data_IF_380950465815
#
_entry.id   IF_380950465815
#
_cell.length_a   1.000
_cell.length_b   1.000
_cell.length_c   1.000
_cell.angle_alpha   90.00
_cell.angle_beta   90.00
_cell.angle_gamma   90.00
#
_symmetry.space_group_name_H-M   'P 1'
#
loop_
_entity.id
_entity.type
_entity.pdbx_description
1 polymer ?
#
# COMPACT_ATOMS: atom_id res chain seq x y z
N UNK A 1 3.44 -28.96 -18.38
CA UNK A 1 4.44 -29.46 -17.39
C UNK A 1 4.32 -29.74 -15.78
N UNK A 2 4.61 -30.15 -14.86
CA UNK A 2 4.27 -30.76 -13.76
C UNK A 2 4.29 -28.92 -12.87
N UNK A 3 3.52 -28.48 -11.81
CA UNK A 3 3.37 -28.10 -10.89
C UNK A 3 4.91 -27.11 -10.50
N UNK A 4 5.49 -25.88 -10.67
CA UNK A 4 6.90 -25.85 -9.97
C UNK A 4 6.38 -25.90 -8.51
N UNK A 5 7.85 -26.66 -7.65
CA UNK A 5 7.52 -26.87 -6.23
C UNK A 5 7.70 -25.83 -4.97
N UNK A 6 8.22 -24.68 -5.42
CA UNK A 6 8.28 -23.39 -4.95
C UNK A 6 8.03 -22.55 -5.73
N UNK A 7 6.44 -21.72 -4.84
CA UNK A 7 5.92 -20.62 -5.49
C UNK A 7 5.84 -19.47 -4.55
N UNK A 8 6.79 -18.36 -4.95
CA UNK A 8 6.43 -17.18 -4.38
C UNK A 8 5.53 -16.67 -4.69
N UNK A 9 4.82 -15.93 -3.57
CA UNK A 9 3.59 -14.86 -3.36
C UNK A 9 3.74 -13.75 -3.38
N UNK A 10 4.11 -12.98 -4.21
CA UNK A 10 4.70 -11.53 -4.73
C UNK A 10 3.66 -10.96 -4.14
N UNK A 11 3.76 -9.23 -3.97
CA UNK A 11 3.25 -8.01 -4.15
C UNK A 11 2.44 -7.59 -5.89
N UNK A 12 1.34 -7.40 -6.03
CA UNK A 12 0.78 -7.01 -6.75
C UNK A 12 1.53 -6.42 -8.23
N UNK A 13 2.02 -6.51 -8.99
CA UNK A 13 2.42 -5.88 -10.45
C UNK A 13 2.59 -4.98 -10.68
N UNK A 14 3.75 -4.15 -10.64
CA UNK A 14 3.93 -2.51 -11.12
C UNK A 14 4.17 -2.54 -12.38
N UNK A 15 3.95 -1.74 -13.51
CA UNK A 15 4.01 -2.62 -14.94
C UNK A 15 5.84 -1.33 -15.16
N UNK A 16 6.46 -2.18 -16.03
CA UNK A 16 7.03 -3.34 -16.34
C UNK A 16 7.52 -4.29 -14.91
N UNK A 17 7.97 -3.93 -13.85
CA UNK A 17 7.60 -4.94 -12.72
C UNK A 17 7.05 -5.92 -12.20
N UNK A 18 7.84 -7.37 -12.21
CA UNK A 18 6.71 -8.43 -11.63
C UNK A 18 6.07 -8.07 -10.70
N UNK A 19 6.22 -6.88 -9.68
CA UNK A 19 6.28 -6.73 -8.16
C UNK A 19 6.33 -5.37 -7.99
N UNK A 20 5.24 -4.67 -7.06
CA UNK A 20 5.47 -3.28 -6.50
C UNK A 20 6.31 -3.25 -5.36
N UNK A 21 7.30 -4.24 -4.50
CA UNK A 21 7.79 -3.90 -3.57
C UNK A 21 9.50 -4.66 -4.08
N UNK A 22 10.73 -3.86 -3.22
CA UNK A 22 11.81 -4.37 -3.42
C UNK A 22 12.44 -5.82 -2.83
N UNK A 23 11.12 -6.03 -2.09
CA UNK A 23 11.30 -7.23 -1.20
C UNK A 23 10.94 -8.97 -2.19
N UNK A 24 10.00 -8.14 -2.82
CA UNK A 24 9.35 -9.63 -4.02
C UNK A 24 10.52 -9.49 -5.33
N UNK A 25 11.21 -8.41 -5.48
CA UNK A 25 12.00 -8.45 -6.24
C UNK A 25 13.40 -9.02 -6.05
N UNK A 26 13.54 -8.31 -4.70
CA UNK A 26 14.93 -9.29 -4.21
C UNK A 26 14.71 -11.07 -4.11
N UNK A 27 13.24 -11.68 -3.88
CA UNK A 27 13.35 -13.13 -4.30
C UNK A 27 13.06 -13.55 -5.15
N UNK A 28 12.31 -13.06 -6.41
CA UNK A 28 12.30 -13.10 -7.97
C UNK A 28 13.99 -14.08 -8.11
N UNK A 29 14.85 -12.07 -7.84
CA UNK A 29 15.95 -12.44 -8.29
C UNK A 29 16.97 -13.44 -7.37
N UNK A 30 16.46 -13.83 -6.21
CA UNK A 30 17.33 -14.81 -5.85
C UNK A 30 16.93 -16.13 -6.09
N UNK A 31 15.75 -16.75 -6.31
CA UNK A 31 15.36 -17.32 -7.16
C UNK A 31 16.06 -18.05 -8.55
N UNK A 32 15.80 -17.00 -9.04
CA UNK A 32 16.57 -16.75 -10.71
C UNK A 32 17.86 -17.47 -10.44
N UNK A 33 18.74 -16.92 -9.44
CA UNK A 33 20.20 -17.72 -9.42
C UNK A 33 20.02 -18.56 -8.78
N UNK A 34 19.42 -18.96 -7.37
CA UNK A 34 19.57 -19.81 -6.46
C UNK A 34 18.51 -21.35 -7.29
N UNK A 35 17.88 -21.22 -7.87
CA UNK A 35 16.80 -22.25 -8.27
C UNK A 35 16.21 -21.94 -9.84
N UNK A 36 16.89 -21.85 -10.80
CA UNK A 36 16.07 -21.45 -11.77
C UNK A 36 15.40 -22.76 -12.34
N UNK A 37 14.21 -22.32 -13.03
CA UNK A 37 13.34 -23.09 -13.20
C UNK A 37 12.58 -24.15 -12.33
N UNK A 38 12.76 -24.10 -11.06
CA UNK A 38 12.19 -24.84 -10.22
C UNK A 38 11.22 -23.74 -9.19
N UNK A 39 10.47 -22.34 -9.50
CA UNK A 39 10.31 -21.85 -8.92
C UNK A 39 8.99 -21.11 -9.96
N UNK A 40 8.14 -20.49 -9.48
CA UNK A 40 7.14 -19.13 -9.88
C UNK A 40 6.75 -18.21 -9.24
N UNK A 41 6.55 -17.49 -9.68
CA UNK A 41 5.82 -16.33 -9.22
C UNK A 41 4.32 -15.96 -9.51
N UNK A 42 3.82 -15.78 -8.32
CA UNK A 42 2.10 -15.22 -8.77
C UNK A 42 1.69 -13.88 -7.12
N UNK A 43 0.88 -13.70 -7.75
CA UNK A 43 0.55 -12.27 -6.80
C UNK A 43 -0.36 -13.15 -5.75
N UNK A 44 0.59 -12.60 -4.29
CA UNK A 44 0.13 -13.05 -2.92
C UNK A 44 -1.21 -12.28 -2.53
N UNK A 45 -2.13 -12.89 -1.53
CA UNK A 45 -3.41 -12.34 -0.61
C UNK A 45 -2.81 -11.73 0.32
N UNK A 46 -2.95 -10.31 0.62
CA UNK A 46 -2.64 -9.88 1.95
C UNK A 46 -2.93 -9.88 3.52
N UNK A 47 -4.41 -11.05 2.92
CA UNK A 47 -5.39 -11.83 4.08
C UNK A 47 -4.33 -12.78 4.45
N UNK A 48 -3.49 -13.31 3.27
CA UNK A 48 -2.50 -14.66 3.85
C UNK A 48 -1.15 -14.05 5.10
N UNK A 49 -0.59 -14.82 5.52
CA UNK A 49 0.99 -14.50 6.20
C UNK A 49 0.70 -13.11 7.24
N UNK A 50 -0.48 -13.48 7.50
CA UNK A 50 -0.86 -11.94 8.75
C UNK A 50 -0.91 -10.53 8.16
N UNK A 51 -1.00 -10.80 6.56
CA UNK A 51 -0.64 -9.75 6.17
C UNK A 51 0.33 -9.19 5.37
N UNK A 52 1.78 -10.11 5.37
CA UNK A 52 3.21 -9.80 4.93
C UNK A 52 3.05 -10.52 3.81
N UNK A 53 3.67 -9.21 2.64
CA UNK A 53 4.03 -9.85 1.34
C UNK A 53 5.37 -9.68 1.23
N UNK A 54 6.45 -10.20 0.52
CA UNK A 54 6.30 -11.47 0.04
C UNK A 54 6.57 -12.61 0.98
N UNK A 55 5.44 -13.85 0.44
CA UNK A 55 6.38 -15.34 1.39
C UNK A 55 6.33 -16.06 0.44
N UNK A 56 6.93 -17.53 0.60
CA UNK A 56 7.30 -18.95 0.02
C UNK A 56 6.38 -19.67 0.51
N UNK A 57 5.92 -20.77 -0.60
CA UNK A 57 5.33 -21.90 0.10
C UNK A 57 6.17 -22.70 -0.98
N UNK A 58 6.76 -23.77 -0.68
CA UNK A 58 7.43 -25.25 -0.85
C UNK A 58 6.07 -25.99 -1.36
N UNK A 59 5.41 -26.81 -1.86
CA UNK A 59 4.36 -28.12 -2.09
C UNK A 59 3.38 -27.57 -1.32
N UNK A 60 2.92 -26.15 -1.45
CA UNK A 60 1.23 -25.69 -0.69
C UNK A 60 2.01 -25.42 0.89
N UNK A 61 2.80 -25.84 1.35
CA UNK A 61 3.06 -25.44 2.84
C UNK A 61 4.24 -24.04 2.72
N UNK A 62 3.85 -23.11 3.33
CA UNK A 62 4.54 -21.57 4.10
C UNK A 62 5.75 -22.31 4.84
N UNK A 63 6.66 -21.88 3.75
CA UNK A 63 8.25 -21.60 4.40
C UNK A 63 8.94 -20.25 4.60
N UNK A 64 9.18 -20.05 5.68
CA UNK A 64 10.39 -19.15 6.37
C UNK A 64 11.26 -18.68 5.73
N UNK A 65 11.63 -17.18 5.55
CA UNK A 65 12.86 -17.05 4.61
C UNK A 65 14.35 -17.56 5.15
N UNK A 66 14.26 -18.22 6.44
CA UNK A 66 15.46 -18.47 6.76
C UNK A 66 15.84 -20.49 6.91
N UNK A 67 14.41 -20.77 6.11
CA UNK A 67 14.67 -22.36 5.97
C UNK A 67 14.92 -22.56 4.29
N UNK A 68 14.96 -21.41 3.41
CA UNK A 68 14.84 -21.26 2.29
C UNK A 68 16.62 -22.07 1.26
N UNK A 69 17.92 -21.83 2.16
CA UNK A 69 18.87 -22.63 2.04
C UNK A 69 18.50 -24.40 2.21
N UNK A 70 17.72 -24.58 2.70
CA UNK A 70 17.24 -26.20 3.40
C UNK A 70 16.15 -26.61 1.66
N UNK A 71 15.75 -26.03 1.05
CA UNK A 71 14.59 -26.20 -0.32
C UNK A 71 15.43 -27.53 -1.06
N UNK A 72 14.97 -28.55 -1.39
CA UNK A 72 15.23 -29.39 -2.18
C UNK A 72 16.17 -28.24 -3.80
N UNK A 73 17.12 -28.53 -4.22
CA UNK A 73 17.49 -27.29 -5.65
C UNK A 73 17.96 -26.14 -5.43
N UNK A 74 17.98 -25.70 -4.10
CA UNK A 74 18.21 -24.12 -3.65
C UNK A 74 19.55 -24.26 -3.36
N UNK A 75 20.78 -23.19 -4.54
CA UNK A 75 21.77 -23.66 -4.45
C UNK A 75 21.95 -22.04 -3.68
N UNK A 76 22.73 -21.83 -2.54
CA UNK A 76 23.24 -21.12 -1.76
C UNK A 76 24.07 -19.80 -2.30
N UNK A 77 23.74 -18.86 -2.92
CA UNK A 77 24.88 -17.81 -3.64
C UNK A 77 25.56 -17.62 -2.46
N UNK A 78 25.45 -17.23 -1.71
CA UNK A 78 26.98 -17.12 -0.38
C UNK A 78 27.38 -18.21 -0.84
N UNK A 79 27.71 -19.90 -0.85
CA UNK A 79 27.81 -20.90 -0.01
C UNK A 79 29.54 -21.01 -0.53
N UNK A 80 30.41 -19.66 -1.49
CA UNK A 80 31.45 -19.84 -1.90
C UNK A 80 32.25 -18.93 -0.34
N UNK A 81 31.54 -18.23 0.26
CA UNK A 81 31.98 -17.13 0.89
C UNK A 81 32.95 -17.68 2.61
N UNK A 82 33.61 -17.24 2.64
CA UNK A 82 34.23 -17.30 4.08
C UNK A 82 33.26 -17.00 5.61
N UNK A 83 33.74 -17.19 6.49
CA UNK A 83 33.14 -16.78 7.77
C UNK A 83 33.28 -15.58 7.98
N UNK A 84 34.09 -14.40 7.93
CA UNK A 84 34.23 -13.64 7.76
C UNK A 84 33.24 -12.32 6.85
N UNK A 85 33.24 -12.77 5.64
CA UNK A 85 32.79 -12.55 4.67
C UNK A 85 31.15 -12.49 4.36
N UNK A 86 30.90 -14.00 5.25
CA UNK A 86 28.95 -13.99 5.10
C UNK A 86 28.74 -12.79 6.73
N UNK A 87 29.60 -12.73 7.26
CA UNK A 87 29.62 -11.36 8.09
C UNK A 87 29.66 -10.08 7.34
N UNK A 88 30.24 -10.01 6.83
CA UNK A 88 30.18 -8.85 6.35
C UNK A 88 28.81 -8.45 4.83
N UNK A 89 28.72 -9.42 4.59
CA UNK A 89 27.07 -9.89 3.67
C UNK A 89 26.06 -9.19 4.54
N UNK A 90 26.08 -9.69 5.57
CA UNK A 90 25.04 -9.35 6.72
C UNK A 90 24.91 -8.28 6.98
N UNK A 91 26.18 -7.63 7.25
CA UNK A 91 25.96 -5.84 7.76
C UNK A 91 26.14 -5.19 6.28
N UNK A 92 26.21 -5.49 4.91
CA UNK A 92 25.81 -4.81 3.71
C UNK A 92 24.51 -5.04 3.27
N UNK A 93 23.82 -6.27 3.77
CA UNK A 93 22.59 -6.56 3.67
C UNK A 93 21.58 -5.40 4.77
N UNK A 94 21.79 -5.31 5.92
CA UNK A 94 21.62 -4.26 7.18
C UNK A 94 21.87 -2.93 6.76
N UNK A 95 22.84 -2.57 6.00
CA UNK A 95 23.31 -1.51 5.89
C UNK A 95 22.24 -0.42 4.30
N UNK A 96 21.67 -1.92 3.41
CA UNK A 96 20.78 -1.30 2.54
C UNK A 96 19.55 -1.28 3.06
N UNK A 97 18.59 -1.98 3.74
CA UNK A 97 17.56 -2.11 4.40
C UNK A 97 17.34 -0.81 5.30
N UNK A 98 18.46 -0.50 6.01
CA UNK A 98 18.56 0.32 6.89
C UNK A 98 18.64 2.25 6.26
N UNK A 99 19.32 2.18 5.19
CA UNK A 99 19.60 3.76 4.44
C UNK A 99 18.91 3.51 2.90
N UNK A 100 18.53 2.39 2.51
CA UNK A 100 18.34 2.63 0.91
C UNK A 100 16.71 2.03 1.10
N UNK A 101 16.55 1.19 1.57
CA UNK A 101 14.48 0.57 1.87
C UNK A 101 14.24 2.63 1.64
N UNK A 102 14.31 3.35 2.41
CA UNK A 102 13.88 4.20 3.06
C UNK A 102 13.95 5.45 1.53
N UNK A 103 14.30 5.17 0.70
CA UNK A 103 14.42 5.65 -0.79
C UNK A 103 13.15 5.57 -1.19
N UNK A 104 12.87 4.39 -1.12
CA UNK A 104 11.01 4.50 -1.14
C UNK A 104 10.16 5.45 -0.96
N UNK A 105 10.50 6.73 -0.12
CA UNK A 105 10.07 7.86 0.03
C UNK A 105 9.37 8.36 -1.14
N UNK A 106 10.40 8.44 -2.52
CA UNK A 106 10.11 8.49 -3.84
C UNK A 106 8.22 7.75 -4.22
N UNK A 107 8.04 6.86 -3.85
CA UNK A 107 6.69 6.32 -4.47
C UNK A 107 5.80 6.94 -3.21
N UNK A 108 5.81 6.69 -2.02
CA UNK A 108 4.75 6.98 -0.73
C UNK A 108 4.80 8.29 -0.46
N UNK A 109 5.93 9.29 -0.67
CA UNK A 109 6.03 10.42 -0.04
C UNK A 109 5.23 11.15 -0.96
N UNK A 110 6.38 11.48 -2.27
CA UNK A 110 5.74 12.23 -3.50
C UNK A 110 4.31 12.28 -4.01
N UNK A 111 3.92 13.56 -3.92
CA UNK A 111 1.68 13.61 -4.05
C UNK A 111 1.44 13.00 -5.18
N UNK A 112 2.32 13.21 -6.76
CA UNK A 112 1.89 13.07 -7.96
C UNK A 112 2.49 11.08 -8.17
N UNK A 113 3.36 10.83 -7.51
CA UNK A 113 4.06 9.85 -7.37
C UNK A 113 3.14 8.20 -6.67
N UNK A 114 2.36 8.47 -5.24
CA UNK A 114 1.46 7.38 -4.90
C UNK A 114 0.54 7.52 -5.42
N UNK A 115 -0.34 8.25 -6.10
CA UNK A 115 -2.10 7.95 -6.17
C UNK A 115 -1.83 7.61 -7.73
N UNK A 116 -0.60 7.86 -8.46
CA UNK A 116 -0.81 7.69 -10.03
C UNK A 116 -0.23 6.10 -10.35
N UNK A 117 1.11 5.69 -9.77
CA UNK A 117 1.67 4.32 -9.73
C UNK A 117 1.15 3.40 -8.47
N UNK A 118 2.04 3.14 -7.52
CA UNK A 118 2.13 2.29 -6.72
C UNK A 118 0.57 1.68 -5.67
N UNK A 119 0.12 2.85 -5.44
CA UNK A 119 -1.22 2.71 -5.30
C UNK A 119 -2.50 2.00 -5.94
N UNK A 120 -2.04 2.17 -7.49
CA UNK A 120 -3.28 1.81 -8.39
C UNK A 120 -2.51 0.49 -8.55
N UNK A 121 -1.63 -0.04 -8.73
CA UNK A 121 -1.04 -1.56 -8.61
C UNK A 121 -1.33 -1.87 -7.26
N UNK A 122 -1.14 -1.89 -5.97
CA UNK A 122 -1.52 -2.35 -4.65
C UNK A 122 -2.99 -2.76 -5.16
N UNK A 123 -3.55 -1.31 -5.51
CA UNK A 123 -5.30 -2.19 -4.97
C UNK A 123 -5.66 -2.56 -6.28
N UNK A 124 -5.34 -3.15 -7.22
CA UNK A 124 -5.69 -4.05 -8.32
C UNK A 124 -5.84 -4.91 -8.16
N UNK A 125 -5.76 -5.82 -7.01
CA UNK A 125 -5.86 -6.89 -6.74
C UNK A 125 -6.56 -7.47 -5.66
N UNK A 126 -6.74 -5.83 -4.79
CA UNK A 126 -7.68 -6.30 -3.78
C UNK A 126 -9.26 -6.71 -3.99
N UNK A 127 -9.86 -7.58 -2.88
CA UNK A 127 -11.30 -7.51 -2.95
C UNK A 127 -12.23 -6.40 -1.84
N UNK A 128 -13.03 -6.15 -1.99
CA UNK A 128 -13.59 -5.55 -0.81
C UNK A 128 -13.93 -7.04 0.63
N UNK A 129 -13.52 -6.23 1.82
CA UNK A 129 -13.47 -5.38 2.10
C UNK A 129 -11.87 -4.52 2.12
N UNK A 130 -10.99 -5.33 2.16
CA UNK A 130 -9.87 -5.27 1.88
C UNK A 130 -9.36 -3.78 1.18
N UNK A 131 -9.58 -3.39 0.37
CA UNK A 131 -9.50 -2.41 -0.59
C UNK A 131 -9.30 -0.93 0.62
N UNK A 132 -10.62 -0.98 1.56
CA UNK A 132 -10.95 0.04 2.16
C UNK A 132 -9.78 0.28 3.25
N UNK A 133 -8.95 -0.95 3.91
CA UNK A 133 -7.83 -0.62 5.24
C UNK A 133 -6.74 -1.17 4.78
N UNK A 134 -6.27 -1.90 3.52
CA UNK A 134 -4.77 -2.19 3.32
C UNK A 134 -3.94 -1.27 2.88
N UNK A 135 -4.64 -0.40 1.91
CA UNK A 135 -3.88 0.99 1.37
C UNK A 135 -3.66 1.88 2.42
N UNK A 136 -4.52 2.18 3.35
CA UNK A 136 -4.16 2.98 4.54
C UNK A 136 -3.27 2.53 5.30
N UNK A 137 -3.12 1.28 5.89
CA UNK A 137 -2.40 0.32 6.91
C UNK A 137 -0.80 0.76 6.01
N UNK A 138 -0.86 -0.11 4.59
CA UNK A 138 0.50 0.47 4.46
C UNK A 138 0.95 1.50 4.22
N UNK A 139 0.48 2.38 3.64
CA UNK A 139 0.95 4.42 3.94
C UNK A 139 0.92 4.67 5.16
N UNK A 140 0.62 4.28 5.94
CA UNK A 140 0.68 4.63 7.53
C UNK A 140 1.70 3.80 7.78
N UNK A 141 1.87 2.91 7.75
CA UNK A 141 2.95 2.25 8.39
C UNK A 141 4.51 2.94 7.71
N UNK A 142 4.44 2.77 6.21
CA UNK A 142 5.34 3.22 5.70
C UNK A 142 5.84 5.04 5.80
N UNK A 143 4.54 5.75 6.07
CA UNK A 143 4.67 7.17 6.82
C UNK A 143 5.00 7.59 7.85
N UNK A 144 5.11 6.12 9.01
CA UNK A 144 5.65 6.73 10.30
C UNK A 144 7.27 6.36 10.18
N UNK A 145 7.57 5.46 9.46
CA UNK A 145 9.26 5.02 9.19
C UNK A 145 9.85 6.18 8.58
N UNK A 146 9.02 6.61 7.11
CA UNK A 146 9.61 7.98 6.70
C UNK A 146 9.82 8.95 7.52
N UNK A 147 8.64 9.24 8.54
CA UNK A 147 8.40 10.39 9.29
C UNK A 147 9.62 10.43 9.99
N UNK A 148 10.18 8.95 10.96
CA UNK A 148 11.01 9.13 11.69
C UNK A 148 12.17 9.36 11.23
N UNK A 149 12.70 8.92 9.67
CA UNK A 149 13.53 9.19 9.55
C UNK A 149 13.87 11.12 8.79
N UNK A 150 13.22 11.73 8.50
CA UNK A 150 12.96 12.92 8.22
C UNK A 150 12.56 12.64 6.44
N UNK A 151 12.07 11.44 5.70
CA UNK A 151 12.17 11.69 4.38
C UNK A 151 10.67 12.08 4.07
N UNK A 152 10.00 12.00 5.03
CA UNK A 152 8.20 12.05 4.23
C UNK A 152 7.92 13.72 4.33
N UNK A 153 7.71 14.03 3.12
CA UNK A 153 7.26 15.13 2.38
C UNK A 153 8.51 15.60 1.97
N UNK A 154 10.04 15.01 1.92
CA UNK A 154 11.14 15.52 1.51
C UNK A 154 10.69 15.34 -0.16
N UNK A 155 11.11 16.51 -1.09
CA UNK A 155 11.42 16.55 -2.39
C UNK A 155 9.79 16.80 -3.22
N UNK A 156 8.95 17.02 -2.55
CA UNK A 156 7.57 17.86 -3.00
C UNK A 156 6.19 17.11 -1.97
N UNK A 157 5.47 18.48 -1.75
CA UNK A 157 4.75 18.51 -0.08
C UNK A 157 3.30 18.02 -0.74
N UNK A 158 2.47 16.71 -0.11
CA UNK A 158 1.19 16.41 -0.43
C UNK A 158 0.87 17.63 0.13
N UNK A 159 -0.60 18.01 -0.77
CA UNK A 159 -1.66 19.06 -0.52
C UNK A 159 -2.08 19.09 0.40
N UNK A 160 -2.43 17.80 1.01
CA UNK A 160 -2.76 17.95 2.58
C UNK A 160 -2.17 18.56 3.61
N UNK A 161 -0.38 18.24 3.47
CA UNK A 161 0.19 18.36 4.35
C UNK A 161 0.47 19.97 4.06
N UNK A 162 0.50 20.30 2.86
CA UNK A 162 0.61 21.76 2.32
C UNK A 162 -0.89 22.85 2.68
N UNK A 163 -1.80 21.93 3.04
CA UNK A 163 -2.63 22.90 3.78
C UNK A 163 -2.59 22.82 5.07
N UNK A 164 -2.17 21.79 5.64
CA UNK A 164 -1.93 21.84 7.31
C UNK A 164 -0.58 23.12 7.19
N UNK A 165 0.30 22.96 7.06
CA UNK A 165 1.64 23.57 6.70
C UNK A 165 0.86 25.50 6.88
N UNK A 166 0.26 25.12 5.46
CA UNK A 166 -0.33 26.95 5.08
C UNK A 166 -1.24 27.18 6.04
N UNK A 167 -2.00 26.71 6.88
CA UNK A 167 -3.08 27.13 8.00
C UNK A 167 -1.91 27.36 8.94
N UNK A 168 -1.08 26.64 9.73
CA UNK A 168 0.43 26.83 10.34
C UNK A 168 1.10 28.67 10.29
N UNK A 169 1.60 28.34 9.03
CA UNK A 169 1.56 29.85 8.34
C UNK A 169 0.70 30.66 8.19
N UNK A 170 -0.10 30.50 8.09
CA UNK A 170 -1.60 31.62 8.43
C UNK A 170 -1.91 31.95 9.52
N UNK A 171 -1.31 31.14 10.54
CA UNK A 171 -1.56 31.43 11.97
C UNK A 171 -0.27 31.92 12.51
N UNK A 172 1.48 31.58 11.62
CA UNK A 172 2.57 32.36 12.14
C UNK A 172 2.17 33.40 11.44
N UNK A 173 1.14 34.16 10.51
CA UNK A 173 1.76 35.44 9.97
C UNK A 173 1.07 36.23 10.75
N UNK A 174 0.11 35.73 11.98
CA UNK A 174 -0.16 37.01 13.13
C UNK A 174 1.05 37.23 14.51
N UNK A 175 1.90 38.15 14.72
CA UNK A 175 2.19 38.33 15.61
C UNK A 175 2.11 39.02 16.71
N UNK A 176 1.56 38.68 17.49
CA UNK A 176 1.33 39.21 18.80
C UNK A 176 2.19 40.53 19.23
N UNK A 177 2.27 41.71 19.72
CA UNK A 177 2.41 42.88 19.80
C UNK A 177 2.96 42.68 21.11
N UNK A 178 3.69 43.59 21.67
CA UNK A 178 4.23 44.22 22.82
C UNK A 178 2.71 44.93 23.74
N UNK A 179 1.27 44.04 24.54
CA UNK A 179 0.50 44.34 24.60
C UNK A 179 -0.95 43.65 24.25
N UNK A 180 -0.56 42.57 23.16
CA UNK A 180 -1.62 41.58 22.63
C UNK A 180 -2.13 41.96 21.48
N UNK A 181 -1.84 42.68 20.82
CA UNK A 181 -2.28 43.15 20.00
C UNK A 181 -1.78 42.49 18.78
N UNK A 182 -2.94 41.33 17.92
CA UNK A 182 -2.40 40.69 16.86
C UNK A 182 -2.21 41.70 15.28
N UNK A 183 -0.87 41.76 15.20
CA UNK A 183 -0.64 42.67 13.76
C UNK A 183 -0.31 41.57 12.75
N UNK A 184 -0.92 41.78 11.70
CA UNK A 184 -0.31 41.04 10.49
C UNK A 184 0.56 41.49 9.63
N UNK A 185 1.63 39.99 9.94
CA UNK A 185 3.23 40.65 9.51
C UNK A 185 2.71 41.07 7.87
N UNK A 186 3.95 41.99 7.91
CA UNK A 186 3.81 42.94 6.41
C UNK A 186 3.48 41.82 5.11
N UNK A 187 2.26 42.17 3.92
CA UNK A 187 2.23 41.43 3.45
C UNK A 187 3.12 41.02 2.61
N UNK A 188 3.75 39.94 2.30
CA UNK A 188 5.03 39.17 0.98
C UNK A 188 3.72 39.41 -0.20
N UNK A 189 3.83 40.13 -1.18
CA UNK A 189 3.04 40.07 -2.18
C UNK A 189 2.69 38.85 -2.59
N UNK A 190 1.93 38.67 -4.18
CA UNK A 190 1.02 37.69 -4.37
C UNK A 190 2.18 36.51 -5.02
N UNK A 191 3.20 37.26 -4.95
CA UNK A 191 4.45 36.06 -6.00
C UNK A 191 5.01 35.13 -4.28
N UNK A 192 4.65 35.98 -3.17
CA UNK A 192 5.78 35.05 -1.96
C UNK A 192 5.45 33.69 -1.94
N UNK A 193 4.47 33.43 -2.18
CA UNK A 193 3.40 31.59 -2.44
C UNK A 193 4.55 30.89 -3.34
N UNK A 194 4.73 31.65 -4.48
CA UNK A 194 4.97 30.72 -5.76
C UNK A 194 6.87 30.51 -5.29
N UNK A 195 7.33 31.84 -4.86
CA UNK A 195 8.61 32.04 -4.48
C UNK A 195 8.90 30.68 -3.35
N UNK A 196 8.34 30.76 -2.41
CA UNK A 196 8.46 30.46 -1.36
C UNK A 196 8.43 28.36 -1.27
N UNK A 197 7.54 27.99 -2.43
CA UNK A 197 7.30 26.94 -2.70
C UNK A 197 8.78 26.34 -3.20
N UNK A 198 8.75 27.02 -4.44
CA UNK A 198 9.94 27.34 -4.95
C UNK A 198 11.48 27.18 -4.18
N UNK A 199 11.28 27.75 -3.42
CA UNK A 199 12.81 27.42 -2.21
C UNK A 199 12.63 26.54 -1.56
N UNK A 200 11.43 25.86 -1.19
CA UNK A 200 11.38 24.56 -0.34
C UNK A 200 11.59 23.44 -0.93
N UNK A 201 11.09 23.40 -2.41
CA UNK A 201 11.45 22.39 -3.56
C UNK A 201 12.87 22.45 -3.66
N UNK A 202 13.92 23.59 -3.84
CA UNK A 202 15.26 23.46 -4.11
C UNK A 202 15.68 23.10 -3.25
N UNK A 203 15.21 23.19 -1.75
CA UNK A 203 16.07 23.02 -0.08
C UNK A 203 15.69 21.28 -0.35
N UNK A 204 14.62 20.97 -0.42
CA UNK A 204 14.11 19.38 -0.62
C UNK A 204 15.05 18.88 -1.31
N UNK A 205 15.21 19.31 -2.42
CA UNK A 205 15.98 18.78 -3.56
C UNK A 205 17.55 18.62 -3.12
N UNK A 206 18.22 19.50 -2.32
CA UNK A 206 19.47 19.57 -2.01
C UNK A 206 19.62 18.74 -0.09
N UNK A 207 18.63 18.83 0.19
CA UNK A 207 18.49 17.67 1.33
C UNK A 207 18.44 15.86 0.91
N UNK A 208 17.68 15.87 0.02
CA UNK A 208 17.75 14.77 -0.56
C UNK A 208 19.00 14.17 -1.58
N UNK A 209 20.01 15.19 -2.30
CA UNK A 209 20.81 14.69 -3.00
C UNK A 209 21.91 14.64 -1.82
N UNK A 210 22.07 15.51 -0.62
CA UNK A 210 22.87 14.68 0.86
C UNK A 210 22.63 13.87 1.55
N UNK A 211 21.46 13.28 1.35
CA UNK A 211 21.25 12.13 2.14
C UNK A 211 20.93 11.02 0.74
N UNK A 212 20.78 10.64 -0.13
CA UNK A 212 21.58 9.91 -1.64
C UNK A 212 22.70 10.09 -1.82
N UNK A 213 23.78 10.94 -1.58
CA UNK A 213 25.06 10.83 -0.99
C UNK A 213 25.64 9.84 0.19
N UNK A 214 24.90 10.49 1.37
CA UNK A 214 25.58 9.53 2.49
C UNK A 214 24.69 8.04 2.28
N UNK A 215 23.73 7.39 1.66
CA UNK A 215 23.44 6.49 1.27
C UNK A 215 24.18 5.19 0.37
N UNK A 216 24.57 6.15 -0.69
CA UNK A 216 25.18 5.38 -1.44
C UNK A 216 26.39 6.01 -1.65
N UNK A 217 27.21 6.67 -1.41
CA UNK A 217 28.66 6.47 -1.29
C UNK A 217 29.71 5.69 -0.93
N UNK A 218 29.12 4.93 0.60
CA UNK A 218 29.45 3.75 0.74
C UNK A 218 29.82 2.59 -0.16
N UNK A 219 28.51 2.51 -0.57
CA UNK A 219 28.02 1.33 -1.91
C UNK A 219 29.25 1.78 -2.99
N UNK A 220 29.11 2.94 -3.63
CA UNK A 220 29.81 3.21 -4.79
C UNK A 220 31.61 2.78 -4.59
N UNK A 221 31.77 3.12 -3.22
CA UNK A 221 33.32 2.80 -3.00
C UNK A 221 33.52 1.59 -2.42
N UNK A 222 32.67 0.60 -2.39
CA UNK A 222 32.63 -0.41 -1.98
C UNK A 222 32.63 -1.45 -3.08
N UNK A 223 32.02 -0.69 -4.30
CA UNK A 223 32.47 -1.74 -5.78
C UNK A 223 32.93 -0.98 -6.63
N UNK A 224 33.89 0.23 -5.63
CA UNK A 224 35.06 0.64 -6.71
C UNK A 224 35.98 -0.30 -7.42
N UNK A 225 36.01 -0.62 -8.51
CA UNK A 225 36.76 -1.78 -9.31
C UNK A 225 36.72 -3.10 -9.41
N UNK A 226 35.24 -3.46 -8.67
CA UNK A 226 34.79 -5.06 -8.45
C UNK A 226 33.65 -5.12 -9.16
N UNK A 227 33.48 -6.27 -9.61
CA UNK A 227 31.98 -6.78 -10.90
C UNK A 227 30.98 -6.69 -9.65
N UNK A 228 31.12 -7.41 -8.94
CA UNK A 228 30.88 -7.41 -6.88
C UNK A 228 30.66 -7.01 -6.27
N UNK A 229 30.33 -7.24 -4.53
CA UNK A 229 30.64 -7.29 -3.35
C UNK A 229 31.96 -8.03 -3.24
N UNK A 230 32.18 -9.05 -3.41
CA UNK A 230 32.71 -9.86 -3.00
C UNK A 230 33.55 -10.92 -4.07
N UNK A 231 33.67 -10.49 -5.32
CA UNK A 231 34.21 -10.95 -6.22
C UNK A 231 33.37 -10.65 -7.70
N UNK A 232 33.92 -12.12 -8.41
CA UNK A 232 33.09 -11.87 -9.84
C UNK A 232 31.91 -13.37 -10.24
N UNK A 233 31.31 -13.31 -8.93
CA UNK A 233 29.97 -14.07 -8.30
C UNK A 233 28.91 -13.20 -7.86
N UNK A 234 27.88 -12.90 -8.25
CA UNK A 234 26.81 -12.35 -7.56
C UNK A 234 26.39 -13.09 -5.99
N UNK A 235 26.40 -12.51 -5.18
CA UNK A 235 26.14 -12.32 -3.66
C UNK A 235 24.52 -12.29 -3.01
N UNK A 236 24.39 -12.37 -1.89
CA UNK A 236 22.82 -12.02 -1.32
C UNK A 236 23.02 -10.15 -1.53
N UNK A 237 23.88 -9.90 -0.82
CA UNK A 237 24.19 -8.21 -1.00
C UNK A 237 23.95 -7.41 -2.29
N UNK A 238 24.89 -7.70 -3.17
CA UNK A 238 24.38 -7.88 -5.19
C UNK A 238 23.01 -7.52 -5.11
N UNK A 239 22.16 -8.79 -4.96
CA UNK A 239 20.77 -9.07 -5.10
C UNK A 239 20.03 -8.48 -4.62
N UNK A 240 20.00 -8.06 -3.22
CA UNK A 240 19.69 -6.56 -2.24
C UNK A 240 19.34 -5.54 -3.07
N UNK A 241 20.95 -5.29 -3.31
CA UNK A 241 21.12 -3.90 -3.99
C UNK A 241 20.29 -3.98 -5.42
N UNK A 242 20.68 -4.56 -6.15
CA UNK A 242 19.63 -4.90 -7.41
C UNK A 242 18.59 -4.76 -7.61
N UNK A 243 17.47 -5.57 -6.56
CA UNK A 243 16.44 -5.30 -6.23
C UNK A 243 16.06 -3.85 -5.71
N UNK A 244 17.10 -3.13 -5.02
CA UNK A 244 15.99 -1.59 -4.44
C UNK A 244 16.79 -1.17 -5.67
N UNK A 245 17.99 -0.85 -6.49
CA UNK A 245 18.06 -0.08 -7.73
C UNK A 245 16.78 -0.61 -8.86
N UNK A 246 16.38 -1.35 -9.08
CA UNK A 246 15.70 -1.83 -10.17
C UNK A 246 13.95 -1.00 -9.84
N UNK A 247 13.63 -1.21 -8.41
CA UNK A 247 12.33 -0.76 -7.99
C UNK A 247 12.73 0.56 -8.15
N UNK A 248 13.86 1.11 -7.96
CA UNK A 248 13.82 2.77 -8.06
C UNK A 248 13.96 3.04 -9.65
N UNK A 249 14.92 2.76 -10.45
CA UNK A 249 15.47 3.11 -11.44
C UNK A 249 14.26 2.28 -12.80
N UNK A 250 13.32 1.30 -12.63
CA UNK A 250 13.07 0.70 -14.34
C UNK A 250 11.74 1.50 -14.44
N UNK A 251 10.59 2.08 -13.36
CA UNK A 251 9.68 2.82 -13.32
C UNK A 251 10.46 4.07 -14.29
N UNK A 252 11.72 4.34 -14.39
CA UNK A 252 11.98 5.76 -15.36
C UNK A 252 12.77 5.37 -16.49
N UNK A 253 12.68 4.29 -17.00
CA UNK A 253 13.73 3.67 -17.92
C UNK A 253 13.26 4.32 -19.44
N UNK A 254 13.97 4.42 -20.09
CA UNK A 254 13.98 4.59 -21.36
C UNK A 254 13.97 3.88 -22.09
N UNK A 255 13.13 3.29 -23.12
CA UNK A 255 11.90 4.26 -23.62
C UNK A 255 10.86 4.16 -22.64
N UNK A 256 10.16 5.39 -22.12
CA UNK A 256 9.43 5.43 -20.76
C UNK A 256 8.02 4.26 -20.39
N UNK A 257 8.28 3.40 -19.80
CA UNK A 257 7.36 2.39 -19.53
C UNK A 257 5.63 3.14 -19.72
N UNK A 258 4.49 2.64 -20.28
CA UNK A 258 3.30 2.66 -20.27
C UNK A 258 2.69 3.34 -18.78
N UNK A 259 3.57 3.68 -17.62
CA UNK A 259 3.17 3.94 -16.68
C UNK A 259 4.59 4.53 -16.21
N UNK A 260 5.09 5.76 -16.78
CA UNK A 260 6.12 6.71 -16.12
C UNK A 260 6.29 7.07 -14.60
N UNK A 261 7.19 7.28 -13.68
CA UNK A 261 7.24 7.35 -12.20
C UNK A 261 7.15 9.26 -12.81
N UNK A 262 5.96 9.75 -12.53
CA UNK A 262 5.49 11.34 -12.40
C UNK A 262 6.82 12.15 -12.09
N UNK A 263 7.62 11.66 -11.24
CA UNK A 263 8.55 12.44 -10.62
C UNK A 263 9.27 11.73 -10.18
N UNK A 264 10.50 11.95 -11.62
CA UNK A 264 11.79 11.22 -11.76
C UNK A 264 13.18 11.69 -10.71
N UNK A 265 13.22 12.36 -10.23
CA UNK A 265 14.11 13.05 -9.37
C UNK A 265 14.76 12.05 -9.03
N UNK A 266 14.80 11.19 -7.58
CA UNK A 266 16.00 10.52 -7.62
C UNK A 266 16.10 9.73 -8.56
N UNK A 267 15.38 8.50 -9.67
CA UNK A 267 16.68 7.95 -11.10
C UNK A 267 17.21 9.12 -11.78
N UNK A 268 17.05 10.00 -11.69
CA UNK A 268 18.06 11.35 -12.47
C UNK A 268 18.94 11.44 -11.57
N UNK A 269 19.48 11.67 -10.25
CA UNK A 269 19.78 11.83 -9.42
C UNK A 269 21.27 10.66 -9.67
N UNK A 270 20.27 9.56 -9.31
CA UNK A 270 21.07 8.34 -9.19
C UNK A 270 21.97 7.81 -10.62
N UNK A 271 21.27 8.52 -11.64
CA UNK A 271 21.57 8.50 -13.25
C UNK A 271 23.25 9.26 -13.22
N UNK A 272 23.02 10.36 -13.04
CA UNK A 272 24.25 11.69 -13.17
C UNK A 272 25.36 11.23 -11.96
N UNK A 273 25.15 10.86 -10.59
CA UNK A 273 25.56 10.27 -9.46
C UNK A 273 26.63 9.23 -9.46
N UNK A 274 25.73 8.45 -9.58
CA UNK A 274 26.73 6.80 -9.76
C UNK A 274 26.15 6.15 -10.85
N UNK A 275 27.16 6.18 -11.90
CA UNK A 275 27.25 5.58 -13.00
C UNK A 275 27.91 4.04 -12.49
N UNK A 276 28.77 4.07 -11.94
CA UNK A 276 29.28 2.45 -11.27
C UNK A 276 28.28 1.25 -11.19
N UNK A 277 27.07 1.81 -10.33
CA UNK A 277 26.00 0.89 -9.19
C UNK A 277 25.30 1.15 -10.55
N UNK A 278 24.69 2.04 -11.23
CA UNK A 278 23.94 1.11 -12.25
C UNK A 278 24.38 0.20 -13.58
N UNK A 279 25.87 0.79 -13.94
CA UNK A 279 26.76 -0.62 -14.51
C UNK A 279 26.73 -1.56 -13.84
N UNK A 280 26.62 -2.20 -12.13
CA UNK A 280 26.48 -3.38 -11.33
C UNK A 280 24.87 -3.52 -11.41
N UNK A 281 23.94 -2.49 -10.98
CA UNK A 281 22.64 -2.86 -11.58
C UNK A 281 22.48 -3.81 -13.62
N UNK A 282 22.92 -3.18 -14.18
CA UNK A 282 22.94 -3.53 -15.78
C UNK A 282 23.81 -4.94 -15.81
N UNK A 283 24.93 -5.31 -15.51
CA UNK A 283 25.21 -6.46 -15.22
C UNK A 283 24.40 -7.65 -14.53
N UNK A 284 23.84 -7.35 -13.35
CA UNK A 284 23.23 -8.33 -12.80
C UNK A 284 21.78 -9.05 -13.38
N UNK A 285 21.22 -7.70 -14.29
CA UNK A 285 19.84 -7.77 -14.99
C UNK A 285 20.33 -8.72 -16.29
N UNK A 286 21.52 -8.64 -16.76
CA UNK A 286 22.32 -8.92 -18.04
C UNK A 286 22.57 -10.78 -17.79
N UNK A 287 23.28 -10.71 -16.41
CA UNK A 287 23.40 -12.10 -15.69
C UNK A 287 22.35 -12.95 -15.29
N UNK A 288 21.23 -12.39 -14.54
CA UNK A 288 20.15 -13.35 -14.07
C UNK A 288 19.04 -13.76 -15.54
N UNK A 289 19.34 -12.83 -16.98
CA UNK A 289 18.76 -13.33 -17.93
C UNK A 289 17.37 -12.62 -17.64
N UNK A 290 17.06 -11.13 -16.80
CA UNK A 290 15.83 -11.24 -16.65
C UNK A 290 15.44 -10.09 -17.81
N UNK A 291 14.27 -10.54 -18.26
CA UNK A 291 13.44 -9.39 -19.05
C UNK A 291 12.06 -9.33 -18.23
N UNK A 292 11.85 -7.75 -17.44
CA UNK A 292 10.37 -7.32 -16.74
C UNK A 292 9.26 -7.36 -17.76
N UNK A 293 9.46 -6.91 -18.69
CA UNK A 293 8.16 -6.81 -19.47
C UNK A 293 7.63 -8.38 -20.16
N UNK A 294 8.45 -9.09 -19.86
CA UNK A 294 7.80 -10.58 -20.43
C UNK A 294 8.32 -11.60 -19.37
N UNK A 295 8.29 -11.58 -17.76
CA UNK A 295 8.62 -11.97 -16.69
C UNK A 295 7.04 -13.11 -16.53
N UNK A 296 6.85 -14.32 -16.66
CA UNK A 296 6.25 -15.11 -16.60
C UNK A 296 5.32 -15.04 -14.88
N UNK A 297 4.17 -14.07 -15.13
CA UNK A 297 3.23 -14.52 -13.57
C UNK A 297 2.51 -15.48 -13.99
N UNK A 298 2.17 -16.65 -13.10
CA UNK A 298 1.70 -17.30 -12.52
C UNK A 298 0.05 -16.66 -12.56
N UNK A 299 -0.77 -16.90 -13.34
CA UNK A 299 -2.66 -16.04 -12.80
C UNK A 299 -3.10 -17.32 -11.87
N UNK A 300 -2.98 -16.52 -10.78
CA UNK A 300 -4.18 -17.42 -9.58
C UNK A 300 -5.42 -17.44 -10.54
N UNK A 301 -6.32 -18.53 -10.71
CA UNK A 301 -7.32 -18.98 -11.22
C UNK A 301 -8.51 -17.65 -10.03
N UNK A 302 -8.67 -16.47 -10.67
CA UNK A 302 -9.44 -16.03 -10.51
C UNK A 302 -10.66 -16.55 -9.91
N UNK A 303 -10.75 -16.58 -8.20
CA UNK A 303 -12.25 -17.24 -8.04
C UNK A 303 -13.43 -16.36 -8.46
N UNK A 304 -13.92 -16.20 -9.26
CA UNK A 304 -15.19 -15.26 -10.22
C UNK A 304 -16.60 -15.62 -9.00
N UNK A 305 -16.31 -15.94 -7.51
CA UNK A 305 -16.82 -15.58 -6.64
C UNK A 305 -17.00 -13.95 -6.09
N UNK A 306 -16.34 -13.01 -6.79
CA UNK A 306 -16.96 -11.31 -6.64
C UNK A 306 -18.28 -11.63 -5.87
N UNK A 307 -18.24 -11.49 -4.61
CA UNK A 307 -18.67 -11.41 -3.25
C UNK A 307 -19.11 -9.81 -3.56
N UNK A 308 -20.78 -10.07 -4.38
CA UNK A 308 -21.82 -8.77 -4.43
C UNK A 308 -21.76 -8.20 -3.08
N UNK A 309 -21.51 -6.80 -3.16
CA UNK A 309 -21.89 -6.62 -2.07
C UNK A 309 -23.23 -6.50 -1.32
N UNK A 310 -24.21 -6.88 -2.09
CA UNK A 310 -25.07 -7.71 -1.25
C UNK A 310 -25.04 -9.24 -0.39
N UNK A 311 -23.58 -9.90 -1.02
CA UNK A 311 -23.58 -11.03 -0.06
C UNK A 311 -22.75 -10.49 1.34
N UNK A 312 -21.88 -9.40 1.05
CA UNK A 312 -21.40 -9.32 2.37
C UNK A 312 -21.96 -8.89 3.20
N UNK A 313 -22.61 -7.82 2.85
CA UNK A 313 -23.90 -6.77 3.94
C UNK A 313 -24.83 -8.03 4.57
N UNK A 314 -25.34 -9.02 3.78
CA UNK A 314 -26.25 -10.05 4.11
C UNK A 314 -25.65 -10.96 5.32
N UNK A 315 -24.17 -10.69 5.60
CA UNK A 315 -23.97 -11.39 6.26
C UNK A 315 -23.45 -10.37 7.69
N UNK A 316 -23.41 -9.25 7.15
CA UNK A 316 -23.17 -8.45 8.82
C UNK A 316 -24.84 -8.40 9.37
N UNK A 317 -25.98 -7.83 8.78
CA UNK A 317 -27.17 -8.09 9.51
C UNK A 317 -27.24 -9.44 9.71
N UNK A 318 -27.66 -9.64 10.71
CA UNK A 318 -28.09 -10.94 11.67
C UNK A 318 -29.85 -10.92 11.40
N UNK A 319 -29.44 -12.38 9.83
CA UNK A 319 -30.72 -13.02 9.52
C UNK A 319 -31.17 -13.25 11.34
N UNK A 320 -32.88 -13.41 10.97
CA UNK A 320 -33.45 -14.61 11.89
C UNK A 320 -32.84 -16.01 11.74
N UNK A 321 -32.43 -16.47 13.19
CA UNK A 321 -31.99 -17.90 13.23
C UNK A 321 -33.23 -18.78 13.05
N UNK A 322 -32.58 -19.16 11.75
CA UNK A 322 -33.24 -20.64 11.59
C UNK A 322 -32.32 -21.67 12.25
N UNK A 323 -32.82 -21.91 13.12
CA UNK A 323 -32.28 -23.02 14.12
C UNK A 323 -32.30 -24.31 13.56
N UNK A 324 -30.93 -24.59 12.98
CA UNK A 324 -31.15 -26.69 13.27
C UNK A 324 -29.65 -26.78 14.20
N UNK A 325 -29.66 -27.62 15.38
CA UNK A 325 -29.10 -28.37 16.29
C UNK A 325 -27.86 -28.92 15.44
N UNK A 326 -26.63 -28.70 16.07
CA UNK A 326 -25.88 -29.43 16.57
C UNK A 326 -24.56 -28.96 17.75
N UNK A 327 -24.54 -28.70 19.16
CA UNK A 327 -23.93 -28.98 19.57
C UNK A 327 -24.04 -29.76 21.02
N UNK A 328 -23.24 -30.97 21.12
CA UNK A 328 -22.58 -31.71 22.02
C UNK A 328 -22.37 -31.67 23.54
N UNK A 329 -22.83 -31.83 24.40
CA UNK A 329 -22.49 -31.28 25.72
C UNK A 329 -20.90 -31.33 26.35
N UNK A 330 -20.50 -30.49 27.12
CA UNK A 330 -19.60 -30.58 28.16
C UNK A 330 -19.95 -29.64 29.13
N UNK A 331 -20.36 -29.41 30.40
CA UNK A 331 -19.97 -28.80 31.64
C UNK A 331 -18.71 -29.56 32.51
N UNK A 332 -18.24 -28.34 33.30
CA UNK A 332 -18.79 -28.11 34.67
C UNK A 332 -18.65 -27.06 35.06
N UNK A 333 -19.42 -26.93 35.92
CA UNK A 333 -19.52 -25.61 37.21
C UNK A 333 -18.95 -24.76 37.71
N UNK A 334 -19.89 -23.88 37.96
CA UNK A 334 -20.03 -22.96 38.83
C UNK A 334 -20.34 -23.45 40.60
N UNK A 335 -19.41 -22.56 41.48
CA UNK A 335 -20.20 -21.29 42.18
C UNK A 335 -19.48 -20.36 42.38
N UNK A 336 -19.19 -18.78 42.09
CA UNK A 336 -20.01 -18.36 43.10
C UNK A 336 -20.83 -16.91 42.98
N UNK A 337 -21.92 -16.72 43.58
CA UNK A 337 -22.62 -15.47 44.16
C UNK A 337 -21.83 -14.66 44.97
N UNK A 338 -21.15 -13.44 45.09
CA UNK A 338 -21.38 -12.45 46.11
C UNK A 338 -20.72 -11.26 45.31
N UNK A 339 -21.20 -9.80 45.17
CA UNK A 339 -20.82 -8.66 44.93
C UNK A 339 -21.64 -8.20 43.40
N UNK A 340 -23.26 -8.38 43.49
CA UNK A 340 -23.68 -7.89 42.63
C UNK A 340 -24.97 -6.82 43.37
N UNK A 341 -24.42 -6.00 44.25
CA UNK A 341 -25.87 -5.39 45.52
C UNK A 341 -25.15 -4.04 45.50
N UNK A 342 -23.99 -3.09 44.98
CA UNK A 342 -23.45 -1.93 45.31
C UNK A 342 -22.81 -1.11 44.59
N UNK A 343 -22.97 -1.48 42.90
CA UNK A 343 -22.98 -0.62 41.57
C UNK A 343 -23.86 0.00 41.36
N UNK A 344 -25.23 0.12 41.48
CA UNK A 344 -26.28 0.45 41.10
C UNK A 344 -26.86 1.55 42.03
N UNK A 345 -26.11 2.10 43.18
CA UNK A 345 -26.99 3.71 43.40
C UNK A 345 -25.53 4.54 43.76
N UNK A 346 -24.24 4.38 42.95
CA UNK A 346 -23.25 5.66 42.67
C UNK A 346 -23.26 5.81 41.38
N UNK A 347 -24.24 5.47 40.31
CA UNK A 347 -23.98 6.29 39.00
C UNK A 347 -25.32 7.04 38.75
N UNK A 348 -26.11 7.77 39.56
CA UNK A 348 -27.03 8.92 39.44
C UNK A 348 -26.81 10.35 39.85
N UNK A 349 -25.40 10.72 40.34
CA UNK A 349 -24.82 12.40 40.33
C UNK A 349 -23.94 12.25 39.77
N UNK A 350 -24.10 12.37 38.86
CA UNK A 350 -22.37 13.02 38.13
C UNK A 350 -22.77 13.50 36.39
N UNK A 351 -24.15 14.01 36.34
CA UNK A 351 -24.25 14.81 34.80
C UNK A 351 -23.84 15.96 34.80
N UNK A 352 -22.28 15.98 34.58
CA UNK A 352 -21.45 17.28 34.49
C UNK A 352 -22.51 17.83 33.59
N UNK A 353 -23.36 19.09 33.38
CA UNK A 353 -23.40 19.65 32.57
C UNK A 353 -22.83 20.14 31.61
N UNK A 354 -22.83 19.74 30.52
CA UNK A 354 -22.67 19.64 28.84
C UNK A 354 -22.28 21.06 28.64
N UNK A 355 -21.50 21.63 28.45
CA UNK A 355 -21.16 22.79 28.18
C UNK A 355 -21.44 23.63 26.74
N UNK A 356 -22.47 24.70 26.81
CA UNK A 356 -23.42 25.30 25.93
C UNK A 356 -22.46 24.99 24.77
N UNK A 357 -21.30 24.73 24.54
CA UNK A 357 -20.85 24.62 22.82
C UNK A 357 -20.85 23.31 22.80
N UNK A 358 -20.75 22.12 23.02
CA UNK A 358 -21.22 20.82 23.29
C UNK A 358 -22.00 20.39 22.53
N UNK A 359 -23.54 21.17 23.48
CA UNK A 359 -24.69 20.98 22.90
C UNK A 359 -25.12 21.64 21.58
N UNK A 360 -24.09 22.90 21.23
CA UNK A 360 -25.06 23.54 19.94
C UNK A 360 -24.03 22.32 18.99
N UNK A 361 -23.08 21.39 18.93
CA UNK A 361 -22.45 20.52 18.16
C UNK A 361 -23.07 19.41 18.40
N UNK A 362 -23.94 18.60 19.19
CA UNK A 362 -24.82 17.81 18.46
C UNK A 362 -25.76 18.26 18.12
N UNK A 363 -26.45 19.42 18.33
CA UNK A 363 -27.85 19.95 17.28
C UNK A 363 -27.14 20.09 15.65
N UNK A 364 -25.66 20.32 15.46
CA UNK A 364 -25.78 20.81 14.75
C UNK A 364 -25.16 19.19 13.83
N UNK A 365 -24.82 18.32 14.42
CA UNK A 365 -24.60 16.95 14.14
C UNK A 365 -26.06 16.50 13.56
N UNK A 366 -26.94 16.59 14.83
CA UNK A 366 -28.21 15.80 14.03
C UNK A 366 -29.24 16.63 13.24
N UNK A 367 -28.94 17.93 12.85
CA UNK A 367 -29.47 18.98 11.57
C UNK A 367 -28.80 18.66 10.51
N UNK A 368 -27.37 18.16 10.27
CA UNK A 368 -27.09 17.38 9.44
C UNK A 368 -27.54 16.02 8.85
N UNK A 369 -27.85 15.27 10.09
CA UNK A 369 -27.47 13.94 9.36
C UNK A 369 -29.56 14.16 9.37
N UNK A 370 -30.40 14.71 9.68
CA UNK A 370 -31.50 15.32 9.08
C UNK A 370 -31.52 15.55 7.64
N UNK A 371 -30.90 16.42 7.59
CA UNK A 371 -30.51 16.94 6.12
C UNK A 371 -30.12 16.09 5.00
N UNK A 372 -28.99 15.27 5.25
CA UNK A 372 -28.93 13.79 4.67
C UNK A 372 -29.98 12.78 4.23
N UNK A 373 -30.92 12.98 5.32
CA UNK A 373 -31.98 11.29 5.07
C UNK A 373 -32.78 12.29 4.40
N UNK A 374 -33.34 13.42 4.41
CA UNK A 374 -34.47 14.10 3.59
C UNK A 374 -33.64 14.58 2.05
N UNK A 375 -32.44 14.62 1.94
CA UNK A 375 -31.94 14.64 0.78
C UNK A 375 -32.11 13.12 0.02
N UNK A 376 -31.78 12.37 0.46
CA UNK A 376 -31.27 10.82 -0.07
C UNK A 376 -32.87 10.65 -0.37
N UNK A 377 -33.85 10.87 0.29
CA UNK A 377 -35.37 10.79 -0.22
C UNK A 377 -35.80 11.47 -1.09
N UNK A 378 -35.37 12.66 -1.14
CA UNK A 378 -36.13 13.70 -2.18
C UNK A 378 -34.96 13.25 -3.32
N UNK A 379 -34.06 12.87 -3.95
CA UNK A 379 -33.22 12.10 -4.18
C UNK A 379 -33.96 11.19 -5.24
N UNK A 380 -34.09 9.32 -4.20
CA UNK A 380 -35.05 8.73 -4.40
C UNK A 380 -36.51 8.91 -4.97
N UNK A 381 -37.54 9.73 -4.67
CA UNK A 381 -38.12 10.62 -5.97
C UNK A 381 -37.95 10.90 -6.83
N UNK A 382 -37.02 12.00 -6.96
CA UNK A 382 -36.51 12.67 -7.96
C UNK A 382 -36.15 11.60 -8.75
N UNK A 383 -35.29 10.62 -8.85
CA UNK A 383 -34.73 9.65 -9.54
C UNK A 383 -35.32 8.35 -10.26
N UNK A 384 -37.28 8.94 -10.06
CA UNK A 384 -37.72 7.86 -10.60
C UNK A 384 -37.90 6.23 -10.52
N UNK A 385 -36.70 6.13 -9.05
CA UNK A 385 -36.31 4.72 -8.62
C UNK A 385 -37.52 3.95 -7.79
N UNK A 386 -38.31 4.76 -7.52
CA UNK A 386 -39.53 4.27 -6.98
C UNK A 386 -40.94 4.57 -7.40
N UNK A 387 -41.61 3.66 -8.75
CA UNK A 387 -42.80 3.77 -9.46
C UNK A 387 -43.85 3.42 -8.04
N UNK A 388 -44.36 4.01 -8.21
CA UNK A 388 -45.92 3.97 -7.65
C UNK A 388 -46.85 2.94 -8.46
N UNK A 389 -46.77 1.75 -8.09
CA UNK A 389 -47.93 1.15 -8.52
C UNK A 389 -48.82 1.80 -7.70
N UNK A 390 -50.14 2.00 -8.96
CA UNK A 390 -51.55 2.20 -8.34
C UNK A 390 -51.92 1.19 -8.60
N UNK A 391 -52.51 0.41 -7.43
CA UNK A 391 -53.40 -0.71 -6.95
C UNK A 391 -54.42 -0.01 -6.98
N UNK A 392 -55.48 -0.06 -8.46
CA UNK A 392 -57.06 0.34 -8.76
C UNK A 392 -57.36 -1.19 -8.72
N UNK A 393 -57.77 -1.26 -7.14
CA UNK A 393 -59.30 -2.29 -7.06
C UNK A 393 -60.40 -2.23 -7.68
N UNK A 394 -60.76 -2.86 -8.72
CA UNK A 394 -62.26 -2.88 -9.32
C UNK A 394 -62.42 -2.36 -10.61
N UNK A 395 -62.21 -3.24 -11.55
CA UNK A 395 -63.41 -3.53 -12.57
C UNK A 395 -63.25 -4.60 -13.29
N UNK A 396 -64.44 -5.57 -13.31
CA UNK A 396 -64.52 -6.48 -14.55
C UNK A 396 -64.41 -6.01 -15.92
N UNK A 397 -63.77 -7.00 -17.15
CA UNK A 397 -63.90 -6.93 -18.35
C UNK A 397 -63.07 -7.03 -19.29
N UNK A 398 -63.28 -8.01 -19.51
CA UNK A 398 -63.17 -8.75 -21.38
C UNK A 398 -61.98 -8.58 -22.14
N UNK A 399 -61.36 -10.05 -22.05
CA UNK A 399 -60.64 -10.07 -22.96
C UNK A 399 -60.11 -9.90 -24.46
N UNK A 400 -59.30 -9.60 -24.82
CA UNK A 400 -59.08 -9.76 -26.56
C UNK A 400 -57.69 -10.08 -26.62
N UNK A 401 -58.11 -11.59 -27.17
CA UNK A 401 -56.67 -11.79 -27.95
C UNK A 401 -55.57 -11.39 -28.97
N UNK A 402 -54.45 -10.88 -29.05
CA UNK A 402 -53.68 -10.94 -29.86
C UNK A 402 -53.19 -12.09 -29.67
N UNK A 403 -52.91 -12.72 -31.08
CA UNK A 403 -52.38 -13.69 -31.92
C UNK A 403 -50.91 -13.00 -32.68
N UNK A 404 -49.89 -13.56 -32.33
CA UNK A 404 -48.56 -13.09 -32.91
C UNK A 404 -47.98 -14.19 -33.39
N UNK A 405 -47.58 -14.17 -34.49
CA UNK A 405 -47.32 -15.29 -35.78
C UNK A 405 -46.14 -15.77 -35.37
N UNK A 406 -45.39 -17.03 -35.29
CA UNK A 406 -44.05 -17.71 -35.11
C UNK A 406 -43.52 -17.84 -36.62
N UNK A 407 -43.03 -16.40 -36.83
CA UNK A 407 -41.81 -16.53 -37.88
C UNK A 407 -40.07 -17.28 -37.51
N UNK A 408 -40.45 -18.09 -38.14
CA UNK A 408 -39.04 -19.67 -38.37
C UNK A 408 -38.38 -18.51 -39.79
N UNK A 409 -36.94 -18.45 -39.40
CA UNK A 409 -36.13 -18.42 -40.48
C UNK A 409 -34.90 -18.56 -40.14
N UNK A 410 -34.57 -19.88 -40.78
CA UNK A 410 -33.53 -20.51 -41.52
C UNK A 410 -32.06 -20.37 -41.01
#
# INVERSE_FOLDING_TARGET
MPAPPIILHATPPLAPLPASDPESLYHIALFQLAAPAQYAVQPGDWAQNGGKLPYVTHLGQQVPSSYLPNLPGFQNPDAHLSAAEKADALSWKSYLDANILDLNHTYYSLPPNYPQTIAKAQLATLSFPQTLYIPQRIRSTIQSRLAFVGLWGLGGLNDGDAVQEDQRILEEKYITGPGGTLAPRAWTGWRSGQEAEQRRRKWGEQQLDTRIKAAFDPLARGLEGKTYFFGDTPTTPDLHLFSLLTFLLTPSQTPPPPNPLPNPLLPTLLRTTYPSLIAHHARLLAYLSLDWPSFPLSRRPRNVGGNSWGETLGRFVPGPSSSTSAFTSTTPNKPEKEKEAKKEKEKKEEKKEKTSKEKSFERGRWLWFAGAAVSMVSYLFWSGIVAYGEFDDDQEGEGEWIEVEEEVRS
#
